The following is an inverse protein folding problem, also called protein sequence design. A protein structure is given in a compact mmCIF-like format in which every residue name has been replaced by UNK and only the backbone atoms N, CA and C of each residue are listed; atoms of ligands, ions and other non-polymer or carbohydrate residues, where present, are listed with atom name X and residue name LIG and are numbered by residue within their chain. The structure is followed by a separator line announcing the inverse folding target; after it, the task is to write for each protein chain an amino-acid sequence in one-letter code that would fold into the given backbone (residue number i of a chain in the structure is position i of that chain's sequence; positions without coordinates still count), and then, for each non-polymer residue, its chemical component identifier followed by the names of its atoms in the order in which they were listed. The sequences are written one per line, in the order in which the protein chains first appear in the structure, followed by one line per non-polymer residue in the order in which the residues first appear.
data_IF_164251943879
#
_entry.id   IF_164251943879
#
_cell.length_a   1.000
_cell.length_b   1.000
_cell.length_c   1.000
_cell.angle_alpha   90.00
_cell.angle_beta   90.00
_cell.angle_gamma   90.00
#
_symmetry.space_group_name_H-M   'P 1'
#
loop_
_entity.id
_entity.type
_entity.pdbx_description
1 polymer ?
#
# COMPACT_ATOMS: atom_id res chain seq x y z
N UNK A 1 -6.58 1.63 2.01
CA UNK A 1 -7.16 0.32 2.99
C UNK A 1 -8.92 1.29 2.49
N UNK A 2 -10.10 0.51 2.59
CA UNK A 2 -11.50 1.02 2.54
C UNK A 2 -12.03 -0.05 3.27
N UNK A 3 -13.43 0.44 3.95
CA UNK A 3 -14.50 0.16 5.06
C UNK A 3 -15.82 0.62 4.46
N UNK A 4 -16.57 0.27 3.98
CA UNK A 4 -17.99 0.87 3.92
C UNK A 4 -18.32 1.72 2.65
N UNK A 5 -17.27 1.98 1.97
CA UNK A 5 -17.48 2.34 0.45
C UNK A 5 -16.25 3.92 1.14
N UNK A 6 -15.98 3.35 2.34
CA UNK A 6 -14.98 5.06 3.08
C UNK A 6 -13.30 4.60 2.71
N UNK A 7 -12.58 5.42 1.94
CA UNK A 7 -11.00 4.59 2.41
C UNK A 7 -10.91 5.56 3.62
N UNK A 8 -10.12 4.17 4.74
CA UNK A 8 -9.88 4.70 5.57
C UNK A 8 -8.15 5.23 6.05
N UNK A 9 -7.26 4.77 5.15
CA UNK A 9 -5.95 5.70 5.09
C UNK A 9 -5.46 4.73 3.68
N UNK A 10 -4.32 5.09 3.39
CA UNK A 10 -3.22 5.41 2.03
C UNK A 10 -2.11 5.16 2.49
N UNK A 11 -1.23 4.87 1.59
CA UNK A 11 0.14 3.88 1.61
C UNK A 11 1.00 5.42 1.45
N UNK A 12 1.89 6.26 1.99
CA UNK A 12 2.77 6.78 1.11
C UNK A 12 4.04 5.78 1.42
N UNK A 13 4.44 5.05 -0.01
CA UNK A 13 5.54 4.61 -0.73
C UNK A 13 6.96 5.42 -0.08
N UNK A 14 6.84 6.35 -0.07
CA UNK A 14 8.48 7.26 0.04
C UNK A 14 8.83 6.84 1.58
N UNK A 15 7.75 7.30 2.75
CA UNK A 15 7.92 7.42 3.42
C UNK A 15 7.71 5.75 4.24
N UNK A 16 7.31 4.89 3.72
CA UNK A 16 7.02 3.98 4.26
C UNK A 16 5.45 3.72 5.31
N UNK A 17 5.18 5.12 5.08
CA UNK A 17 4.03 4.90 6.14
C UNK A 17 2.54 4.64 5.81
N UNK A 18 1.44 4.61 6.96
CA UNK A 18 0.04 4.68 7.04
C UNK A 18 -0.15 6.08 6.67
N UNK A 19 -0.71 6.80 5.84
CA UNK A 19 -1.40 8.24 5.99
C UNK A 19 -2.88 7.97 6.22
N UNK A 20 -3.18 8.32 7.42
CA UNK A 20 -5.02 8.09 7.65
C UNK A 20 -6.06 9.24 6.87
N UNK A 21 -6.58 8.67 6.69
CA UNK A 21 -7.72 10.21 6.59
C UNK A 21 -7.92 10.90 7.36
N UNK A 22 -8.56 10.54 8.43
CA UNK A 22 -8.77 11.05 9.68
C UNK A 22 -7.52 10.41 10.76
N UNK A 23 -6.87 12.05 11.41
CA UNK A 23 -5.62 11.90 12.29
C UNK A 23 -6.06 11.12 13.50
N UNK A 24 -7.53 11.00 13.89
CA UNK A 24 -7.91 10.63 15.17
C UNK A 24 -7.48 9.25 15.03
N UNK A 25 -7.79 8.40 13.80
CA UNK A 25 -7.66 6.63 13.76
C UNK A 25 -6.05 6.63 13.85
N UNK A 26 -5.14 7.18 14.17
CA UNK A 26 -3.49 7.17 14.10
C UNK A 26 -3.61 6.85 15.40
N UNK A 27 -3.83 7.21 16.52
CA UNK A 27 -3.83 7.36 18.27
C UNK A 27 -4.83 5.83 18.31
N UNK A 28 -5.44 5.22 17.94
CA UNK A 28 -6.44 3.86 18.14
C UNK A 28 -5.48 2.77 17.08
N UNK A 29 -5.12 3.22 16.13
CA UNK A 29 -4.78 2.06 15.13
C UNK A 29 -3.18 2.36 14.46
N UNK A 30 -2.65 0.89 14.79
CA UNK A 30 -1.28 1.22 13.91
C UNK A 30 -1.43 -0.07 12.65
N UNK A 31 -1.02 0.30 11.65
CA UNK A 31 -0.65 -0.19 10.01
C UNK A 31 0.58 -0.37 9.84
N UNK A 32 0.93 -1.54 10.04
CA UNK A 32 2.35 -1.84 9.06
C UNK A 32 2.27 -1.43 7.70
N UNK A 33 2.76 -1.10 6.97
CA UNK A 33 2.76 -0.85 5.70
C UNK A 33 3.93 -2.00 4.90
N UNK A 34 5.01 -2.83 5.75
CA UNK A 34 5.44 -3.71 5.14
C UNK A 34 5.44 -4.86 4.50
N UNK A 35 4.02 -5.40 4.81
CA UNK A 35 3.46 -6.62 4.22
C UNK A 35 2.97 -6.00 2.74
N UNK A 36 2.30 -4.76 2.69
CA UNK A 36 1.68 -4.50 1.78
C UNK A 36 3.22 -3.78 0.40
N UNK A 37 4.20 -2.95 0.90
CA UNK A 37 5.16 -2.70 0.02
C UNK A 37 6.10 -4.03 -0.30
N UNK A 38 6.05 -5.27 -0.10
CA UNK A 38 6.85 -6.66 -0.31
C UNK A 38 5.72 -6.91 -1.50
N UNK A 39 4.79 -7.02 -1.06
CA UNK A 39 3.69 -7.41 -2.39
C UNK A 39 3.74 -6.50 -3.97
N UNK A 40 3.47 -5.20 -3.35
CA UNK A 40 4.03 -4.58 -4.43
C UNK A 40 5.37 -4.38 -5.28
N UNK A 41 6.22 -4.72 -4.71
CA UNK A 41 7.33 -5.41 -5.39
C UNK A 41 7.84 -6.68 -5.87
N UNK A 42 7.05 -7.88 -5.26
CA UNK A 42 6.63 -8.50 -6.13
C UNK A 42 5.58 -8.26 -7.63
N UNK A 43 4.80 -7.46 -6.95
CA UNK A 43 3.75 -7.05 -8.35
C UNK A 43 4.64 -6.64 -9.53
N UNK A 44 5.81 -5.55 -9.13
CA UNK A 44 6.71 -4.86 -10.20
C UNK A 44 7.43 -5.95 -11.14
N UNK A 45 7.91 -6.80 -9.89
CA UNK A 45 9.02 -7.95 -10.50
C UNK A 45 8.30 -8.81 -11.43
N UNK A 46 7.02 -9.38 -11.57
CA UNK A 46 6.23 -10.04 -12.36
C UNK A 46 5.85 -9.16 -13.47
N UNK A 47 5.52 -8.42 -13.57
CA UNK A 47 4.98 -6.93 -14.25
C UNK A 47 6.39 -6.72 -15.33
N UNK A 48 7.70 -6.47 -14.89
CA UNK A 48 8.36 -6.38 -15.77
C UNK A 48 8.73 -7.65 -16.83
N UNK A 49 8.78 -9.01 -16.00
CA UNK A 49 9.30 -9.93 -16.73
C UNK A 49 7.80 -10.04 -17.68
N UNK A 50 6.68 -9.89 -17.39
CA UNK A 50 5.54 -9.56 -18.48
C UNK A 50 6.02 -8.97 -19.82
N UNK A 51 6.60 -7.84 -19.12
CA UNK A 51 6.83 -6.71 -20.72
C UNK A 51 7.75 -7.72 -21.56
N UNK A 52 8.87 -7.59 -20.68
CA UNK A 52 9.78 -8.77 -21.35
C UNK A 52 9.54 -9.63 -22.49
N UNK A 53 8.45 -10.66 -21.59
CA UNK A 53 7.69 -11.66 -22.61
C UNK A 53 7.18 -11.25 -23.90
N UNK A 54 6.48 -10.21 -23.70
CA UNK A 54 5.52 -9.89 -24.44
C UNK A 54 5.60 -8.37 -26.01
N UNK A 55 6.87 -9.14 -25.99
CA UNK A 55 7.95 -8.35 -27.08
C UNK A 55 8.48 -9.51 -27.76
#
# INVERSE_FOLDING_TARGET
YEFDGEQLFSVDLKKSEAVWRLPAFGDFAHFDPQGGLASIAMIRAHLDVLVERSN
#
